data_IF_535146263948
#
_entry.id   IF_535146263948
#
_cell.length_a   1.000
_cell.length_b   1.000
_cell.length_c   1.000
_cell.angle_alpha   90.00
_cell.angle_beta   90.00
_cell.angle_gamma   90.00
#
_symmetry.space_group_name_H-M   'P 1'
#
loop_
_entity.id
_entity.type
_entity.pdbx_description
1 polymer ?
#
# COMPACT_ATOMS: atom_id res chain seq x y z
N UNK A 1 -8.35 29.80 16.85
CA UNK A 1 -8.24 28.23 15.73
C UNK A 1 -7.13 27.95 15.16
N UNK A 2 -6.33 27.16 15.77
CA UNK A 2 -4.88 26.55 15.67
C UNK A 2 -5.23 25.63 14.06
N UNK A 3 -4.87 26.51 13.01
CA UNK A 3 -4.77 25.85 11.66
C UNK A 3 -3.25 24.59 12.09
N UNK A 4 -3.83 23.55 12.48
CA UNK A 4 -3.33 22.31 12.47
C UNK A 4 -2.10 22.29 11.23
N UNK A 5 -0.68 22.81 10.84
CA UNK A 5 -0.17 22.79 9.62
C UNK A 5 -0.03 21.30 9.39
N UNK A 6 -1.27 20.92 8.24
CA UNK A 6 -0.96 19.35 7.69
C UNK A 6 0.66 19.28 7.34
N UNK A 7 1.70 18.98 8.01
CA UNK A 7 2.58 18.46 7.57
C UNK A 7 3.07 17.49 6.78
N UNK A 8 4.08 17.98 5.89
CA UNK A 8 4.51 16.77 4.67
C UNK A 8 5.44 15.84 5.28
N UNK A 9 4.57 14.63 4.79
CA UNK A 9 5.11 13.20 5.69
C UNK A 9 6.03 12.44 4.80
N UNK A 10 7.29 12.21 5.08
CA UNK A 10 8.26 11.06 4.18
C UNK A 10 7.84 9.75 5.05
N UNK A 11 7.87 8.66 4.16
CA UNK A 11 7.45 7.51 4.70
C UNK A 11 8.62 6.59 4.09
N UNK A 12 9.94 5.65 4.23
CA UNK A 12 10.76 5.09 4.14
C UNK A 12 10.74 3.61 4.35
N UNK A 13 10.52 2.51 3.66
CA UNK A 13 10.08 1.27 3.93
C UNK A 13 11.02 0.29 3.03
N UNK A 14 11.68 -0.75 3.71
CA UNK A 14 12.38 -1.59 3.21
C UNK A 14 11.51 -3.13 3.56
N UNK A 15 11.16 -3.84 2.70
CA UNK A 15 10.14 -5.44 2.20
C UNK A 15 11.55 -6.49 1.85
N UNK A 16 11.04 -7.25 2.70
CA UNK A 16 11.21 -8.73 2.45
C UNK A 16 10.48 -9.94 2.70
N UNK A 17 10.93 -11.09 2.03
CA UNK A 17 9.79 -11.93 1.94
C UNK A 17 10.71 -13.33 2.30
N UNK A 18 10.30 -14.18 3.03
CA UNK A 18 10.89 -15.50 3.69
C UNK A 18 11.37 -16.46 2.19
N UNK A 19 10.61 -16.39 0.81
CA UNK A 19 10.34 -17.27 0.03
C UNK A 19 12.11 -17.84 -0.52
N UNK A 20 12.29 -18.70 -1.17
CA UNK A 20 13.14 -18.77 -1.87
C UNK A 20 13.54 -17.60 -3.06
N UNK A 21 14.13 -16.94 -3.26
CA UNK A 21 13.84 -16.06 -4.51
C UNK A 21 13.25 -14.30 -3.69
N UNK A 22 13.84 -14.40 -2.29
CA UNK A 22 13.46 -13.26 -1.76
C UNK A 22 13.75 -12.27 -2.58
N UNK A 23 12.68 -11.44 -2.83
CA UNK A 23 13.15 -9.66 -3.24
C UNK A 23 12.83 -8.63 -2.47
N UNK A 24 14.35 -8.16 -2.57
CA UNK A 24 13.97 -6.71 -1.50
C UNK A 24 13.56 -5.97 -2.48
N UNK A 25 13.07 -4.98 -1.64
CA UNK A 25 11.97 -4.16 -1.87
C UNK A 25 12.22 -2.49 -1.34
N UNK A 26 12.51 -1.81 -1.95
CA UNK A 26 12.06 -0.42 -1.12
C UNK A 26 11.03 0.77 -1.64
N UNK A 27 10.82 1.65 -0.71
CA UNK A 27 9.78 2.61 -0.81
C UNK A 27 10.07 3.36 -0.31
N UNK A 28 10.30 5.07 -0.97
CA UNK A 28 10.27 5.98 -0.07
C UNK A 28 8.43 7.23 -0.85
N UNK A 29 7.67 7.11 0.22
CA UNK A 29 6.37 7.50 -0.04
C UNK A 29 6.67 9.83 0.63
N UNK A 30 6.23 10.64 -0.69
CA UNK A 30 6.13 11.59 0.22
C UNK A 30 4.28 11.91 0.16
N UNK A 31 4.16 12.69 1.20
CA UNK A 31 2.72 12.91 1.16
C UNK A 31 1.69 14.28 1.69
N UNK A 32 1.00 14.56 1.62
CA UNK A 32 0.58 15.87 2.11
C UNK A 32 -0.64 16.01 2.30
N UNK A 33 -1.39 16.46 3.33
CA UNK A 33 -3.11 16.60 3.62
C UNK A 33 -3.10 17.86 3.71
N UNK A 34 -3.66 18.44 2.64
CA UNK A 34 -4.22 20.24 2.98
C UNK A 34 -5.48 20.54 3.94
N UNK A 35 -5.55 21.76 4.81
CA UNK A 35 -6.43 21.74 5.51
C UNK A 35 -7.62 21.84 5.03
N UNK A 36 -8.08 22.14 3.57
CA UNK A 36 -9.36 21.91 2.97
C UNK A 36 -10.25 20.46 2.97
N UNK A 37 -9.05 19.01 3.36
CA UNK A 37 -9.26 17.52 3.25
C UNK A 37 -8.74 17.03 1.65
N UNK A 38 -8.22 18.03 0.53
CA UNK A 38 -7.08 17.58 -0.28
C UNK A 38 -5.85 16.99 -0.23
N UNK A 39 -5.80 15.89 -0.92
CA UNK A 39 -4.33 14.76 -0.46
C UNK A 39 -3.74 14.68 -2.14
N UNK A 40 -2.51 14.76 -1.70
CA UNK A 40 -1.37 14.00 -2.56
C UNK A 40 -0.54 13.22 -2.07
N UNK A 41 -0.07 12.45 -2.68
CA UNK A 41 1.19 11.86 -2.04
C UNK A 41 1.79 11.43 -3.50
N UNK A 42 2.90 10.85 -3.61
CA UNK A 42 4.04 10.63 -4.58
C UNK A 42 5.10 9.62 -4.13
N UNK A 43 4.76 8.38 -4.69
CA UNK A 43 5.84 7.12 -4.36
C UNK A 43 6.58 6.66 -5.31
N UNK A 44 7.61 6.82 -4.51
CA UNK A 44 8.99 5.66 -5.65
C UNK A 44 9.29 4.38 -4.99
N UNK A 45 9.48 3.39 -5.93
CA UNK A 45 9.34 2.30 -5.70
C UNK A 45 10.69 1.63 -6.00
N UNK A 46 11.92 0.29 -5.64
CA UNK A 46 12.73 0.42 -6.27
C UNK A 46 12.07 -1.48 -5.93
N UNK A 47 13.00 -2.34 -6.27
CA UNK A 47 13.74 -4.11 -6.38
C UNK A 47 15.00 -4.15 -6.18
N UNK A 48 15.60 -4.92 -5.28
CA UNK A 48 17.00 -5.05 -5.52
C UNK A 48 17.22 -6.82 -5.43
N UNK A 49 18.04 -7.18 -5.19
CA UNK A 49 18.64 -8.88 -6.15
C UNK A 49 17.38 -9.82 -5.15
N UNK A 50 17.77 -11.00 -5.84
CA UNK A 50 17.23 -11.74 -5.52
C UNK A 50 17.80 -12.32 -4.17
N UNK A 51 18.78 -11.79 -4.27
CA UNK A 51 19.31 -12.82 -2.99
C UNK A 51 19.40 -12.36 -1.41
N UNK A 52 19.12 -13.16 -0.77
CA UNK A 52 18.40 -12.35 0.58
C UNK A 52 19.87 -12.18 1.50
N UNK A 53 20.92 -12.26 1.21
CA UNK A 53 22.11 -12.13 1.71
C UNK A 53 22.80 -10.45 1.30
N UNK A 54 21.92 -9.99 0.24
CA UNK A 54 22.48 -8.91 -0.70
C UNK A 54 21.06 -7.46 -0.45
N UNK A 55 20.47 -7.00 0.64
CA UNK A 55 19.53 -6.44 0.56
C UNK A 55 19.48 -5.11 -0.19
N UNK A 56 20.51 -4.29 -0.65
CA UNK A 56 20.49 -3.37 -1.61
C UNK A 56 21.32 -3.11 -2.70
N UNK A 57 21.84 -4.03 -3.37
CA UNK A 57 22.34 -4.56 -4.37
C UNK A 57 21.20 -4.90 -5.93
N UNK A 58 22.35 -4.65 -6.88
CA UNK A 58 21.16 -4.52 -7.61
C UNK A 58 20.48 -3.62 -7.79
N UNK A 59 19.79 -2.23 -7.46
CA UNK A 59 18.85 -1.91 -7.28
C UNK A 59 18.38 -1.19 -8.55
N UNK A 60 16.96 -1.53 -8.92
CA UNK A 60 16.35 -1.01 -10.09
C UNK A 60 14.85 -0.24 -9.75
N UNK A 61 14.39 0.48 -10.55
CA UNK A 61 13.47 1.08 -10.59
C UNK A 61 12.19 -0.10 -10.20
N UNK A 62 11.09 0.08 -9.45
CA UNK A 62 9.55 -0.75 -9.42
C UNK A 62 8.42 0.45 -9.68
N UNK A 63 9.09 1.16 -10.81
CA UNK A 63 7.77 2.09 -10.43
C UNK A 63 7.24 3.22 -9.64
N UNK A 64 6.40 4.14 -9.97
CA UNK A 64 5.99 5.12 -9.30
C UNK A 64 4.63 4.95 -9.10
N UNK A 65 3.77 5.85 -8.07
CA UNK A 65 2.58 5.84 -7.82
C UNK A 65 2.22 7.37 -7.54
N UNK A 66 1.48 8.25 -8.39
CA UNK A 66 0.92 9.40 -7.47
C UNK A 66 -0.79 9.02 -7.20
N UNK A 67 -1.02 9.44 -6.29
CA UNK A 67 -2.18 9.92 -5.52
C UNK A 67 -3.10 10.84 -5.38
N UNK A 68 -4.20 11.34 -5.55
CA UNK A 68 -4.77 12.51 -5.00
C UNK A 68 -6.44 11.89 -4.48
N UNK A 69 -6.61 12.75 -3.64
CA UNK A 69 -7.55 12.40 -2.80
C UNK A 69 -8.40 13.35 -2.03
N UNK A 70 -9.84 13.34 -1.64
CA UNK A 70 -10.08 14.08 -0.49
C UNK A 70 -10.54 13.65 0.67
N UNK A 71 -10.72 13.60 1.40
CA UNK A 71 -11.32 13.30 2.82
C UNK A 71 -12.43 14.74 3.33
N UNK A 72 -13.76 13.48 3.27
CA UNK A 72 -14.81 14.36 3.77
C UNK A 72 -15.42 13.83 4.89
N UNK A 73 -15.48 14.73 5.98
CA UNK A 73 -15.56 14.55 7.68
C UNK A 73 -17.22 14.43 7.78
N UNK A 74 -18.58 13.39 7.38
CA UNK A 74 -19.32 13.49 7.52
C UNK A 74 -19.77 13.70 8.86
N UNK A 75 -19.39 13.48 10.05
CA UNK A 75 -19.72 13.56 11.25
C UNK A 75 -18.24 13.33 12.22
N UNK A 76 -18.17 13.43 13.63
CA UNK A 76 -16.83 13.04 14.46
C UNK A 76 -16.42 11.36 14.68
N UNK A 77 -17.33 10.68 14.16
CA UNK A 77 -17.29 9.55 13.80
C UNK A 77 -17.01 8.86 12.46
N UNK A 78 -17.28 9.27 11.06
CA UNK A 78 -17.69 8.34 9.96
C UNK A 78 -17.21 9.72 9.05
N UNK A 79 -15.83 9.15 8.76
CA UNK A 79 -15.34 10.06 7.17
C UNK A 79 -15.55 9.09 5.95
N UNK A 80 -15.74 9.49 4.86
CA UNK A 80 -15.37 9.01 3.57
C UNK A 80 -14.37 10.04 2.68
N UNK A 81 -13.27 8.61 1.87
CA UNK A 81 -12.04 9.64 1.16
C UNK A 81 -12.29 8.86 -0.35
N UNK A 82 -13.22 9.59 -1.34
CA UNK A 82 -12.76 9.39 -2.57
C UNK A 82 -11.34 9.83 -2.81
N UNK A 83 -10.38 8.74 -4.05
CA UNK A 83 -9.60 9.37 -4.60
C UNK A 83 -9.37 8.34 -5.77
N UNK A 84 -7.72 8.91 -6.46
CA UNK A 84 -7.33 8.46 -7.49
C UNK A 84 -5.81 7.83 -7.54
N UNK A 85 -5.25 6.56 -8.18
CA UNK A 85 -4.00 6.53 -8.18
C UNK A 85 -4.15 6.16 -9.03
N UNK A 86 -2.96 6.67 -9.70
CA UNK A 86 -1.65 6.37 -10.85
C UNK A 86 -0.67 5.68 -10.42
N UNK A 87 -0.58 4.36 -10.68
CA UNK A 87 0.37 3.53 -10.44
C UNK A 87 1.46 3.21 -11.83
N UNK A 88 2.73 3.13 -12.09
CA UNK A 88 3.27 3.55 -13.67
C UNK A 88 4.27 2.49 -13.34
N UNK A 89 5.19 1.87 -14.15
CA UNK A 89 5.84 1.17 -14.23
C UNK A 89 6.33 1.05 -15.57
N UNK A 90 7.51 0.14 -15.91
CA UNK A 90 8.34 0.36 -17.75
C UNK A 90 7.59 -0.26 -18.53
N UNK A 91 6.68 -0.89 -18.13
CA UNK A 91 5.58 -1.41 -19.38
C UNK A 91 4.20 -1.51 -19.03
N UNK A 92 3.67 -0.91 -17.95
CA UNK A 92 2.65 -0.36 -18.11
C UNK A 92 1.66 0.60 -17.09
N UNK A 93 0.60 1.35 -16.98
CA UNK A 93 -0.10 2.48 -16.12
C UNK A 93 -1.34 1.19 -16.11
N UNK A 94 -1.34 1.54 -14.50
CA UNK A 94 -2.68 1.05 -13.83
C UNK A 94 -3.54 2.47 -13.19
N UNK A 95 -4.71 2.68 -13.26
CA UNK A 95 -5.22 3.17 -13.24
C UNK A 95 -6.31 3.00 -12.19
N UNK A 96 -6.13 3.39 -10.70
CA UNK A 96 -7.05 2.94 -9.76
C UNK A 96 -8.36 3.86 -9.00
N UNK A 97 -9.41 4.05 -9.73
CA UNK A 97 -10.01 5.34 -8.75
C UNK A 97 -10.49 4.45 -7.59
N UNK A 98 -10.65 5.08 -6.37
CA UNK A 98 -10.66 4.17 -4.72
C UNK A 98 -12.49 5.25 -3.95
N UNK A 99 -12.95 4.18 -3.52
CA UNK A 99 -13.85 4.99 -2.42
C UNK A 99 -13.61 4.12 -0.92
N UNK A 100 -12.76 4.69 0.40
CA UNK A 100 -12.48 4.30 1.50
C UNK A 100 -13.45 5.21 2.24
N UNK A 101 -14.46 4.12 3.19
CA UNK A 101 -14.69 5.06 4.01
C UNK A 101 -14.14 4.28 5.23
N UNK A 102 -14.23 5.14 6.46
CA UNK A 102 -13.75 4.73 8.05
C UNK A 102 -14.77 5.79 8.67
N UNK A 103 -14.61 4.63 10.52
CA UNK A 103 -14.99 4.94 11.60
C UNK A 103 -14.61 4.96 12.50
N UNK A 104 -14.64 6.18 13.64
CA UNK A 104 -13.72 6.10 15.01
C UNK A 104 -14.45 4.93 15.25
N UNK A 105 -14.27 3.83 16.16
CA UNK A 105 -15.25 3.42 16.90
C UNK A 105 -15.24 3.63 18.18
N UNK A 106 -13.85 4.20 18.62
CA UNK A 106 -13.58 4.45 19.91
C UNK A 106 -12.55 5.73 19.46
N UNK A 107 -12.33 6.52 20.86
CA UNK A 107 -10.93 7.03 20.88
C UNK A 107 -9.67 6.15 20.32
N UNK A 108 -9.95 5.17 20.60
CA UNK A 108 -8.05 4.35 20.28
C UNK A 108 -8.69 3.65 19.13
N UNK A 109 -9.78 2.86 18.93
CA UNK A 109 -9.96 2.01 18.03
C UNK A 109 -11.18 2.85 16.70
N UNK A 110 -9.94 2.46 15.23
CA UNK A 110 -11.43 2.96 14.25
C UNK A 110 -10.93 1.53 12.86
N UNK A 111 -11.60 1.63 12.52
CA UNK A 111 -12.04 1.09 11.25
C UNK A 111 -12.12 1.52 9.88
N UNK A 112 -11.42 1.10 8.96
CA UNK A 112 -11.55 1.36 7.15
C UNK A 112 -12.37 0.02 6.48
N UNK A 113 -12.48 0.42 5.44
CA UNK A 113 -13.07 -0.28 4.05
C UNK A 113 -12.91 0.99 2.91
N UNK A 114 -11.70 0.18 2.13
CA UNK A 114 -11.64 1.21 0.80
C UNK A 114 -11.51 -0.14 -0.40
N UNK A 115 -12.98 -0.33 -1.12
CA UNK A 115 -13.12 -0.65 -2.46
C UNK A 115 -12.33 0.12 -3.58
N UNK A 116 -10.97 -0.10 -4.34
CA UNK A 116 -10.41 0.20 -5.39
C UNK A 116 -10.44 -0.69 -6.95
N UNK A 117 -11.48 -0.09 -7.93
CA UNK A 117 -11.52 -1.08 -8.97
C UNK A 117 -9.87 -0.49 -9.46
N UNK A 118 -9.57 -1.49 -10.62
CA UNK A 118 -8.51 -1.13 -11.04
C UNK A 118 -8.61 -1.27 -13.09
N UNK A 119 -7.90 -0.49 -13.81
CA UNK A 119 -7.40 -1.09 -15.05
C UNK A 119 -6.40 -0.84 -15.03
N UNK A 120 -5.70 -2.22 -15.52
CA UNK A 120 -4.45 -1.78 -15.95
C UNK A 120 -3.94 -2.48 -17.53
N UNK A 121 -3.51 -1.10 -18.04
CA UNK A 121 -2.74 -1.20 -19.20
C UNK A 121 -1.22 -1.74 -19.45
N UNK A 122 -1.37 -2.71 -20.26
CA UNK A 122 -0.17 -3.36 -20.21
C UNK A 122 0.26 -2.71 -21.82
N UNK A 123 1.37 -1.85 -22.18
CA UNK A 123 2.29 -1.61 -23.69
C UNK A 123 3.18 -2.23 -24.45
N UNK A 124 2.25 -2.73 -25.41
CA UNK A 124 3.36 -3.46 -26.36
C UNK A 124 4.14 -2.33 -27.29
N UNK A 125 4.26 -1.40 -27.28
CA UNK A 125 5.57 -0.80 -27.55
C UNK A 125 6.96 -1.10 -27.19
N UNK A 126 6.82 -1.31 -25.96
CA UNK A 126 8.08 -1.94 -25.09
C UNK A 126 8.57 -3.31 -25.57
N UNK A 127 9.27 -3.75 -26.18
CA UNK A 127 9.75 -4.95 -27.28
C UNK A 127 8.45 -5.54 -28.02
N UNK A 128 8.28 -7.04 -28.08
CA UNK A 128 7.66 -7.44 -29.13
C UNK A 128 6.23 -7.60 -28.91
N UNK A 129 5.91 -7.23 -27.20
CA UNK A 129 4.37 -7.74 -27.10
C UNK A 129 3.17 -6.72 -27.58
N UNK A 130 2.26 -7.50 -27.38
CA UNK A 130 0.97 -6.75 -27.82
C UNK A 130 0.37 -5.87 -26.95
N UNK A 131 -0.01 -5.23 -27.22
CA UNK A 131 -0.98 -4.10 -25.99
C UNK A 131 -2.20 -5.03 -25.44
N UNK A 132 -2.04 -5.03 -24.16
CA UNK A 132 -3.03 -6.03 -23.66
C UNK A 132 -3.45 -5.11 -22.28
N UNK A 133 -4.63 -5.29 -21.75
CA UNK A 133 -5.06 -4.85 -20.48
C UNK A 133 -6.12 -5.83 -19.70
N UNK A 134 -5.95 -5.49 -17.95
CA UNK A 134 -6.29 -6.75 -17.09
C UNK A 134 -7.06 -5.43 -16.14
N UNK A 135 -8.68 -5.52 -15.81
CA UNK A 135 -9.53 -5.61 -14.72
C UNK A 135 -9.42 -6.09 -13.87
N UNK A 136 -10.40 -5.60 -12.77
CA UNK A 136 -10.35 -6.17 -11.00
C UNK A 136 -10.95 -5.05 -10.33
N UNK A 137 -10.56 -5.54 -9.06
CA UNK A 137 -10.63 -4.51 -8.09
C UNK A 137 -10.01 -5.37 -6.61
N UNK A 138 -9.46 -4.27 -5.36
CA UNK A 138 -9.24 -4.85 -4.56
C UNK A 138 -10.30 -3.97 -3.45
N UNK A 139 -10.18 -5.05 -2.14
CA UNK A 139 -10.88 -4.65 -1.07
C UNK A 139 -9.95 -4.62 0.32
N UNK A 140 -9.72 -3.35 0.64
CA UNK A 140 -8.92 -3.30 1.67
C UNK A 140 -9.67 -2.74 3.19
N UNK A 141 -9.27 -3.35 4.37
CA UNK A 141 -9.80 -3.59 5.80
C UNK A 141 -8.59 -3.12 6.24
N UNK A 142 -8.59 -2.23 7.25
CA UNK A 142 -7.71 -1.50 8.47
C UNK A 142 -8.95 -1.49 9.33
N UNK A 143 -8.28 -2.94 10.77
CA UNK A 143 -8.47 -2.46 12.03
C UNK A 143 -7.12 -1.52 12.56
N UNK A 144 -7.36 -0.57 13.41
CA UNK A 144 -6.10 0.07 13.90
C UNK A 144 -6.37 0.11 15.32
N UNK A 145 -6.09 0.19 16.11
CA UNK A 145 -6.02 0.45 17.74
C UNK A 145 -4.60 1.13 18.71
N UNK A 146 -4.67 2.18 18.96
CA UNK A 146 -4.26 2.99 19.69
C UNK A 146 -3.91 2.56 20.79
N UNK A 147 -2.28 2.28 21.61
CA UNK A 147 -2.26 1.98 23.20
C UNK A 147 -1.18 2.46 23.82
N UNK A 148 -1.37 2.33 24.69
CA UNK A 148 0.06 2.87 26.30
C UNK A 148 0.56 4.13 25.23
N UNK A 149 -0.84 5.13 24.62
CA UNK A 149 -0.23 6.21 24.44
C UNK A 149 0.38 6.81 22.96
N UNK A 150 1.71 5.65 22.72
CA UNK A 150 2.12 6.13 21.71
C UNK A 150 2.85 4.98 20.60
N UNK A 151 1.92 4.09 21.13
CA UNK A 151 1.75 2.74 20.09
C UNK A 151 0.37 2.64 19.49
N UNK A 152 0.84 2.01 17.82
CA UNK A 152 -0.16 1.68 17.15
C UNK A 152 -0.47 0.46 16.66
N UNK A 153 -1.49 -0.18 16.55
CA UNK A 153 -1.17 -1.69 15.78
C UNK A 153 -2.69 -1.69 14.46
N UNK A 154 -1.78 -1.88 13.55
CA UNK A 154 -2.68 -1.67 12.31
C UNK A 154 -3.05 -3.39 12.23
N UNK A 155 -3.89 -4.02 12.05
CA UNK A 155 -4.36 -5.26 11.08
C UNK A 155 -4.67 -4.87 9.96
N UNK A 156 -4.46 -5.20 8.43
CA UNK A 156 -4.83 -4.92 7.40
C UNK A 156 -5.04 -6.11 6.70
N UNK A 157 -6.33 -6.28 6.11
CA UNK A 157 -6.39 -7.67 5.51
C UNK A 157 -7.18 -6.88 3.69
N UNK A 158 -6.14 -7.28 2.83
CA UNK A 158 -6.35 -7.13 1.20
C UNK A 158 -6.77 -8.07 0.60
N UNK A 159 -8.16 -8.04 0.04
CA UNK A 159 -8.46 -9.24 -1.03
C UNK A 159 -8.48 -8.47 -2.51
N UNK A 160 -7.51 -9.02 -3.26
CA UNK A 160 -7.53 -8.61 -4.86
C UNK A 160 -8.11 -9.67 -5.66
N UNK A 161 -8.75 -9.54 -6.85
CA UNK A 161 -9.53 -10.44 -7.89
C UNK A 161 -9.22 -9.31 -9.01
N UNK A 162 -9.00 -10.67 -9.99
CA UNK A 162 -8.90 -9.97 -11.18
C UNK A 162 -10.43 -10.46 -12.01
N UNK A 163 -11.09 -9.89 -12.77
CA UNK A 163 -12.13 -9.59 -13.71
C UNK A 163 -11.83 -10.41 -15.01
N UNK A 164 -10.42 -10.10 -15.48
CA UNK A 164 -10.11 -10.52 -16.55
C UNK A 164 -9.63 -11.92 -17.27
N UNK A 165 -10.23 -12.67 -18.35
CA UNK A 165 -9.76 -13.61 -18.03
C UNK A 165 -8.61 -14.56 -18.52
N UNK A 166 -8.24 -15.51 -17.62
CA UNK A 166 -6.55 -16.06 -18.01
C UNK A 166 -5.57 -15.35 -17.28
N UNK A 167 -6.32 -14.48 -16.09
CA UNK A 167 -5.20 -13.44 -15.29
C UNK A 167 -5.11 -14.28 -13.67
N UNK A 168 -4.26 -15.22 -13.14
CA UNK A 168 -3.87 -16.31 -12.40
C UNK A 168 -3.16 -14.70 -10.99
N UNK A 169 -3.63 -14.83 -9.77
CA UNK A 169 -3.19 -14.00 -8.80
C UNK A 169 -2.46 -14.42 -8.04
N UNK A 170 -3.02 -15.88 -7.40
CA UNK A 170 -2.47 -17.14 -6.28
C UNK A 170 -3.25 -17.91 -6.49
N UNK A 171 -2.47 -19.32 -6.58
CA UNK A 171 -3.12 -20.58 -5.94
C UNK A 171 -4.26 -21.15 -7.37
N UNK A 172 -3.54 -20.59 -8.79
CA UNK A 172 -3.93 -20.82 -9.72
C UNK A 172 -5.59 -20.22 -9.96
N UNK A 173 -5.79 -19.58 -9.02
CA UNK A 173 -7.01 -18.80 -8.99
C UNK A 173 -6.74 -17.22 -9.32
N UNK A 174 -8.25 -16.34 -9.49
CA UNK A 174 -8.04 -15.15 -10.16
C UNK A 174 -8.25 -14.18 -8.89
N UNK A 175 -8.22 -14.27 -7.57
CA UNK A 175 -8.23 -13.72 -6.53
C UNK A 175 -7.00 -14.65 -5.52
N UNK A 176 -6.48 -12.97 -4.81
CA UNK A 176 -5.79 -13.35 -3.05
C UNK A 176 -5.93 -12.35 -2.52
N UNK A 177 -5.44 -13.19 -1.14
CA UNK A 177 -5.70 -12.33 -0.24
C UNK A 177 -4.41 -12.28 0.72
N UNK A 178 -4.95 -10.95 1.16
CA UNK A 178 -2.91 -10.49 2.33
C UNK A 178 -3.46 -10.02 3.38
N UNK A 179 -2.80 -10.61 4.73
CA UNK A 179 -2.46 -10.28 5.50
C UNK A 179 -1.65 -9.58 6.62
N UNK A 180 -1.64 -8.13 7.19
CA UNK A 180 -0.27 -7.76 7.75
C UNK A 180 -0.66 -7.14 8.86
N UNK A 181 -0.08 -7.15 9.81
CA UNK A 181 -0.07 -6.84 11.01
C UNK A 181 1.12 -5.12 11.31
N UNK A 182 1.17 -4.49 11.68
CA UNK A 182 2.06 -3.34 11.25
C UNK A 182 1.92 -2.66 12.57
N UNK A 183 2.67 -2.28 13.81
CA UNK A 183 3.31 -1.59 15.00
C UNK A 183 4.10 -0.32 14.42
N UNK A 184 3.35 0.40 15.11
CA UNK A 184 3.77 1.90 14.61
C UNK A 184 4.15 2.29 16.24
N UNK A 185 5.61 3.02 16.48
CA UNK A 185 6.10 3.83 17.91
C UNK A 185 6.28 4.98 17.55
N UNK A 186 5.44 6.13 18.36
CA UNK A 186 5.51 7.29 17.84
C UNK A 186 6.55 7.92 19.07
N UNK A 187 7.99 7.65 18.38
CA UNK A 187 9.02 8.28 19.09
C UNK A 187 9.01 9.91 19.53
N UNK A 188 8.43 10.61 18.83
CA UNK A 188 8.36 11.94 19.34
C UNK A 188 7.36 12.51 18.25
N UNK A 189 7.33 13.78 18.15
CA UNK A 189 5.89 14.91 17.25
C UNK A 189 6.38 14.67 15.71
N UNK A 190 7.49 13.79 15.23
CA UNK A 190 8.25 13.84 14.04
C UNK A 190 8.07 12.45 13.60
N UNK A 191 9.34 11.70 14.38
CA UNK A 191 9.67 10.28 13.98
C UNK A 191 8.43 9.09 14.94
N UNK A 192 8.30 8.03 13.66
CA UNK A 192 7.58 7.01 13.84
C UNK A 192 8.07 6.28 13.00
N UNK A 193 8.87 5.26 13.83
CA UNK A 193 9.34 4.20 13.62
C UNK A 193 8.21 2.83 13.28
N UNK A 194 8.19 1.98 12.38
CA UNK A 194 7.75 0.72 12.72
C UNK A 194 7.77 -0.22 12.18
N UNK A 195 7.12 -1.21 12.07
CA UNK A 195 7.90 -2.92 11.87
C UNK A 195 6.10 -3.48 11.37
N UNK A 196 6.13 -4.66 10.28
CA UNK A 196 5.26 -5.25 10.11
C UNK A 196 5.65 -6.26 9.46
N UNK A 197 4.31 -7.49 9.77
CA UNK A 197 4.71 -8.93 9.22
C UNK A 197 3.36 -9.22 8.22
N UNK A 198 3.44 -9.42 7.72
CA UNK A 198 2.57 -9.90 6.59
C UNK A 198 2.28 -11.56 5.90
N UNK A 199 1.41 -12.12 6.00
CA UNK A 199 1.25 -13.11 5.23
C UNK A 199 0.46 -12.90 3.68
N UNK A 200 1.34 -13.37 2.80
CA UNK A 200 1.14 -13.04 1.47
C UNK A 200 1.28 -14.54 0.86
N UNK A 201 0.37 -14.22 -0.92
CA UNK A 201 1.21 -15.54 -1.53
C UNK A 201 2.61 -15.99 -2.46
N UNK A 202 2.69 -16.75 -1.62
CA UNK A 202 3.91 -17.27 -2.44
C UNK A 202 4.20 -18.11 -3.34
N UNK A 203 2.90 -18.37 -4.21
CA UNK A 203 3.29 -19.06 -5.64
C UNK A 203 1.56 -18.51 -7.05
N UNK A 204 1.88 -18.41 -7.62
CA UNK A 204 0.92 -18.22 -8.47
C UNK A 204 -0.11 -19.31 -9.01
N UNK A 205 0.51 -20.59 -8.47
CA UNK A 205 -0.06 -22.23 -9.00
C UNK A 205 -0.32 -22.67 -7.93
N UNK A 206 -0.14 -22.77 -6.59
CA UNK A 206 -0.21 -23.17 -5.69
C UNK A 206 -0.60 -22.14 -4.51
N UNK A 207 -1.08 -23.07 -3.71
CA UNK A 207 -1.70 -22.96 -2.13
C UNK A 207 -0.27 -22.20 -1.26
N UNK A 208 0.58 -22.25 -2.06
CA UNK A 208 1.90 -21.47 -0.96
C UNK A 208 1.46 -20.37 -0.23
N UNK A 209 2.41 -20.06 0.86
CA UNK A 209 2.37 -18.63 1.43
C UNK A 209 3.59 -18.85 1.97
N UNK A 210 3.75 -17.29 2.11
CA UNK A 210 5.54 -16.71 2.41
C UNK A 210 4.68 -15.23 3.21
N UNK A 211 6.00 -15.41 4.26
CA UNK A 211 5.82 -14.40 5.30
C UNK A 211 6.68 -12.90 4.74
N UNK A 212 5.75 -12.19 4.60
CA UNK A 212 6.47 -10.84 4.46
C UNK A 212 7.30 -9.51 5.52
N UNK A 213 8.30 -9.51 5.59
CA UNK A 213 8.72 -8.75 6.67
C UNK A 213 8.90 -7.15 6.13
N UNK A 214 8.54 -6.04 7.21
CA UNK A 214 8.93 -4.97 6.15
C UNK A 214 9.24 -4.00 7.93
N UNK A 215 10.26 -3.04 7.70
CA UNK A 215 10.35 -2.18 8.16
C UNK A 215 10.45 -0.25 7.98
N UNK A 216 10.31 0.31 8.37
CA UNK A 216 9.90 1.82 8.18
C UNK A 216 9.84 3.09 9.68
N UNK A 217 10.54 3.75 8.52
CA UNK A 217 10.22 4.77 9.29
C UNK A 217 9.30 6.00 8.36
N UNK A 218 8.46 6.90 9.41
CA UNK A 218 7.64 8.07 8.52
C UNK A 218 8.15 9.00 9.70
N UNK A 219 8.73 10.29 9.03
CA UNK A 219 9.12 11.50 9.11
C UNK A 219 7.65 13.14 9.11
N UNK A 220 7.37 12.96 9.65
CA UNK A 220 6.20 14.55 9.77
C UNK A 220 6.90 15.67 10.27
N UNK A 221 6.69 16.69 9.41
CA UNK A 221 7.56 18.34 9.76
C UNK A 221 6.43 19.17 10.45
#
# INVERSE_FOLDING_TARGET
MSIAAHAVTFDYRHEMNDSAGNSHKDRLLMSHRFANGFGLSLEGKWKGSQDKDKAFDETVSNGTEVVASYVYKINNTFQIEPGFSLDTSSSSNNYRPYLRGKANLTDDVSASLRYRPYYKRNSGNIGTAKDTSENGYNLTSVLSWKFLKDYQLDYEIDYKKANSAGVVLADSESYDWTHDFKLTYKFDKNWSPYMAVGNVSGSKVTDERQTRYRVGVKYSF
#
